data_IF_181407553379
#
_entry.id   IF_181407553379
#
_cell.length_a   1.000
_cell.length_b   1.000
_cell.length_c   1.000
_cell.angle_alpha   90.00
_cell.angle_beta   90.00
_cell.angle_gamma   90.00
#
_symmetry.space_group_name_H-M   'P 1'
#
loop_
_entity.id
_entity.type
_entity.pdbx_description
1 polymer ?
#
# COMPACT_ATOMS: atom_id res chain seq x y z
N UNK A 1 -45.96 -8.87 -34.81
CA UNK A 1 -44.83 -9.75 -35.19
C UNK A 1 -43.89 -9.08 -36.59
N UNK A 2 -43.76 -8.47 -37.24
CA UNK A 2 -42.94 -7.95 -38.14
C UNK A 2 -41.95 -6.60 -37.22
N UNK A 3 -42.49 -5.69 -36.57
CA UNK A 3 -42.65 -5.08 -35.26
C UNK A 3 -41.88 -5.54 -34.38
N UNK A 4 -42.36 -6.94 -34.11
CA UNK A 4 -41.54 -7.27 -32.62
C UNK A 4 -40.46 -7.69 -32.70
N UNK A 5 -40.27 -8.80 -33.84
CA UNK A 5 -39.28 -9.37 -34.03
C UNK A 5 -38.04 -8.01 -34.98
N UNK A 6 -38.40 -6.87 -35.12
CA UNK A 6 -37.27 -6.01 -35.06
C UNK A 6 -36.56 -5.61 -33.92
N UNK A 7 -37.77 -5.47 -33.08
CA UNK A 7 -37.67 -4.99 -31.31
C UNK A 7 -36.24 -5.94 -31.23
N UNK A 8 -37.00 -7.13 -31.02
CA UNK A 8 -36.23 -8.28 -30.65
C UNK A 8 -34.72 -8.26 -31.38
N UNK A 9 -34.27 -8.34 -32.45
CA UNK A 9 -33.20 -7.92 -33.05
C UNK A 9 -32.48 -6.79 -32.64
N UNK A 10 -32.89 -5.99 -32.55
CA UNK A 10 -32.34 -4.64 -31.99
C UNK A 10 -31.69 -5.13 -30.47
N UNK A 11 -32.41 -5.55 -29.21
CA UNK A 11 -31.89 -5.62 -28.18
C UNK A 11 -30.90 -7.12 -28.33
N UNK A 12 -31.05 -7.77 -29.22
CA UNK A 12 -29.97 -9.34 -29.39
C UNK A 12 -28.36 -8.55 -29.70
N UNK A 13 -28.74 -7.53 -31.07
CA UNK A 13 -27.53 -6.73 -31.21
C UNK A 13 -27.11 -5.79 -30.20
N UNK A 14 -27.85 -5.40 -29.34
CA UNK A 14 -27.31 -4.41 -28.27
C UNK A 14 -27.03 -5.48 -26.97
N UNK A 15 -27.21 -6.44 -26.40
CA UNK A 15 -26.87 -7.51 -25.58
C UNK A 15 -25.70 -7.85 -26.45
N UNK A 16 -25.53 -8.32 -27.41
CA UNK A 16 -24.34 -8.99 -28.10
C UNK A 16 -23.21 -7.70 -28.17
N UNK A 17 -23.13 -7.06 -27.99
CA UNK A 17 -22.12 -5.96 -28.47
C UNK A 17 -21.94 -5.26 -26.42
N UNK A 18 -23.05 -5.48 -26.08
CA UNK A 18 -22.38 -5.58 -24.03
C UNK A 18 -21.52 -6.70 -23.38
N UNK A 19 -21.66 -7.86 -24.26
CA UNK A 19 -21.24 -9.18 -24.30
C UNK A 19 -19.88 -9.03 -24.48
N UNK A 20 -19.15 -8.48 -25.92
CA UNK A 20 -18.10 -8.23 -26.47
C UNK A 20 -17.34 -7.75 -25.46
N UNK A 21 -18.12 -6.17 -25.17
CA UNK A 21 -17.34 -4.83 -24.42
C UNK A 21 -17.08 -6.16 -23.06
N UNK A 22 -17.84 -6.37 -22.63
CA UNK A 22 -17.44 -7.11 -21.27
C UNK A 22 -16.44 -8.17 -21.11
N UNK A 23 -16.21 -9.31 -22.59
CA UNK A 23 -15.41 -10.01 -22.55
C UNK A 23 -14.06 -9.03 -22.69
N UNK A 24 -14.44 -8.23 -23.57
CA UNK A 24 -12.80 -7.43 -23.88
C UNK A 24 -12.36 -6.74 -22.42
N UNK A 25 -12.90 -6.26 -21.84
CA UNK A 25 -12.73 -6.00 -19.92
C UNK A 25 -11.99 -7.07 -19.43
N UNK A 26 -12.63 -7.74 -19.37
CA UNK A 26 -12.40 -9.45 -18.70
C UNK A 26 -10.74 -9.97 -18.99
N UNK A 27 -10.41 -10.05 -20.23
CA UNK A 27 -9.70 -10.10 -20.95
C UNK A 27 -8.32 -9.14 -20.80
N UNK A 28 -8.41 -8.00 -20.60
CA UNK A 28 -7.62 -7.09 -20.08
C UNK A 28 -7.21 -7.29 -18.77
N UNK A 29 -8.17 -7.61 -18.27
CA UNK A 29 -7.97 -7.78 -16.60
C UNK A 29 -7.03 -8.99 -16.36
N UNK A 30 -7.21 -9.92 -17.29
CA UNK A 30 -7.20 -11.28 -17.01
C UNK A 30 -5.07 -11.04 -17.35
N UNK A 31 -5.31 -10.56 -18.82
CA UNK A 31 -3.87 -10.17 -18.65
C UNK A 31 -2.70 -9.20 -17.64
N UNK A 32 -3.38 -8.20 -17.18
CA UNK A 32 -2.72 -7.40 -16.16
C UNK A 32 -2.86 -8.06 -15.02
N UNK A 33 -3.58 -8.75 -14.84
CA UNK A 33 -3.11 -9.86 -13.33
C UNK A 33 -2.20 -11.06 -13.99
N UNK A 34 -1.81 -11.52 -14.96
CA UNK A 34 -0.76 -12.48 -15.20
C UNK A 34 0.43 -11.52 -15.38
N UNK A 35 0.61 -10.82 -15.82
CA UNK A 35 1.77 -9.54 -15.93
C UNK A 35 1.88 -9.13 -14.43
N UNK A 36 1.03 -9.03 -13.27
CA UNK A 36 1.67 -8.95 -11.87
C UNK A 36 1.78 -10.30 -11.35
N UNK A 37 1.02 -11.12 -11.77
CA UNK A 37 1.80 -12.64 -11.29
C UNK A 37 2.89 -12.60 -11.80
N UNK A 38 3.41 -12.46 -12.70
CA UNK A 38 4.64 -12.94 -13.66
C UNK A 38 5.80 -12.03 -12.62
N UNK A 39 5.37 -11.08 -12.03
CA UNK A 39 6.28 -10.51 -11.34
C UNK A 39 6.55 -10.78 -9.86
N UNK A 40 5.31 -11.07 -9.63
CA UNK A 40 5.35 -11.26 -7.91
C UNK A 40 6.26 -13.04 -7.65
N UNK A 41 6.71 -13.27 -9.32
CA UNK A 41 7.63 -14.64 -9.36
C UNK A 41 8.99 -14.61 -8.78
N UNK A 42 9.82 -13.13 -9.39
CA UNK A 42 11.17 -12.95 -9.06
C UNK A 42 10.80 -12.28 -7.51
N UNK A 43 9.57 -11.58 -7.07
CA UNK A 43 10.09 -10.69 -5.85
C UNK A 43 9.78 -12.13 -4.70
N UNK A 44 9.18 -13.18 -5.78
CA UNK A 44 9.17 -14.67 -4.08
C UNK A 44 10.42 -14.86 -4.41
N UNK A 45 11.33 -15.19 -5.23
CA UNK A 45 12.65 -16.02 -5.03
C UNK A 45 13.82 -15.60 -4.59
N UNK A 46 13.62 -13.95 -4.43
CA UNK A 46 14.56 -12.86 -3.89
C UNK A 46 14.77 -13.69 -2.21
N UNK A 47 15.99 -13.95 -2.32
CA UNK A 47 16.59 -14.36 -0.85
C UNK A 47 15.65 -13.45 0.23
N UNK A 48 15.61 -13.63 1.59
CA UNK A 48 15.55 -12.95 3.03
C UNK A 48 16.75 -11.68 3.15
N UNK A 49 17.77 -12.03 3.25
CA UNK A 49 19.13 -11.28 3.20
C UNK A 49 19.07 -9.74 2.25
N UNK A 50 18.61 -10.49 0.97
CA UNK A 50 18.52 -9.50 -0.03
C UNK A 50 17.16 -8.35 -0.28
N UNK A 51 16.25 -9.03 0.74
CA UNK A 51 15.18 -8.07 0.71
C UNK A 51 15.41 -7.23 1.70
N UNK A 52 15.73 -7.83 2.98
CA UNK A 52 16.58 -7.00 4.56
C UNK A 52 17.08 -6.06 3.64
N UNK A 53 17.93 -5.96 3.35
CA UNK A 53 18.87 -4.94 2.25
C UNK A 53 18.32 -3.89 1.82
N UNK A 54 17.13 -4.43 0.49
CA UNK A 54 16.10 -3.26 0.02
C UNK A 54 15.64 -2.57 1.08
N UNK A 55 14.97 -3.15 2.63
CA UNK A 55 14.29 -2.87 3.06
C UNK A 55 15.21 -1.64 4.08
N UNK A 56 16.58 -2.01 4.23
CA UNK A 56 17.70 -1.23 5.30
C UNK A 56 17.48 0.31 4.04
N UNK A 57 17.77 0.58 2.65
CA UNK A 57 18.10 1.49 1.80
C UNK A 57 16.33 2.22 1.67
N UNK A 58 15.32 1.38 2.09
CA UNK A 58 14.00 1.96 1.45
C UNK A 58 14.00 3.09 2.95
N UNK A 59 13.97 2.86 3.96
CA UNK A 59 13.07 2.70 5.38
C UNK A 59 14.43 3.66 6.22
N UNK A 60 14.53 4.55 5.43
CA UNK A 60 15.53 5.40 5.73
C UNK A 60 15.30 6.55 7.55
N UNK A 61 13.70 6.50 7.20
CA UNK A 61 13.46 7.23 8.36
C UNK A 61 12.04 7.22 8.36
N UNK A 62 11.16 7.11 9.42
CA UNK A 62 9.85 6.96 9.65
C UNK A 62 8.88 8.23 10.12
N UNK A 63 8.41 9.31 9.25
CA UNK A 63 8.08 10.41 9.58
C UNK A 63 6.62 10.28 10.38
N UNK A 64 6.02 10.83 11.19
CA UNK A 64 5.21 10.87 11.91
C UNK A 64 4.44 12.48 11.69
N UNK A 65 4.81 13.39 11.65
CA UNK A 65 4.19 14.78 10.89
C UNK A 65 3.12 14.89 10.09
N UNK A 66 2.55 14.09 8.93
CA UNK A 66 1.32 14.53 8.60
C UNK A 66 0.83 12.93 8.16
N UNK A 67 0.31 12.45 8.70
CA UNK A 67 0.59 10.98 8.12
C UNK A 67 1.27 9.92 6.66
N UNK A 68 1.91 10.96 6.26
CA UNK A 68 2.66 10.93 5.59
C UNK A 68 4.14 10.07 5.16
N UNK A 69 4.25 9.09 4.14
CA UNK A 69 5.50 8.63 4.55
C UNK A 69 6.31 8.25 6.12
N UNK A 70 5.49 6.94 6.21
CA UNK A 70 6.27 5.19 6.97
C UNK A 70 6.67 4.50 6.40
N UNK A 71 7.84 4.14 5.66
CA UNK A 71 8.37 3.25 4.84
C UNK A 71 8.12 2.00 5.32
N UNK A 72 8.84 1.51 6.91
CA UNK A 72 8.47 0.53 7.32
C UNK A 72 7.13 -0.11 8.00
N UNK A 73 6.38 0.96 7.93
CA UNK A 73 4.90 0.47 7.91
C UNK A 73 4.24 0.02 6.37
N UNK A 74 4.80 0.76 5.34
CA UNK A 74 4.44 0.15 4.37
C UNK A 74 4.99 -1.35 3.81
N UNK A 75 5.88 -1.34 3.58
CA UNK A 75 6.78 -2.38 3.63
C UNK A 75 6.06 -3.82 4.60
N UNK A 76 6.01 -3.78 5.79
CA UNK A 76 4.92 -4.54 6.46
C UNK A 76 3.61 -4.54 6.33
N UNK A 77 2.96 -3.96 5.32
CA UNK A 77 1.89 -3.97 4.94
C UNK A 77 1.97 -4.81 3.42
N UNK A 78 2.93 -4.93 3.12
CA UNK A 78 2.52 -6.18 1.31
C UNK A 78 2.04 -6.97 1.47
N UNK A 79 2.56 -8.07 2.19
CA UNK A 79 2.67 -9.41 2.66
C UNK A 79 3.09 -10.04 3.94
N UNK A 80 2.69 -11.80 4.04
CA UNK A 80 3.22 -11.97 5.48
C UNK A 80 4.67 -12.53 5.57
N UNK A 81 5.45 -12.77 4.75
CA UNK A 81 6.70 -12.44 4.17
C UNK A 81 7.23 -11.29 4.26
N UNK A 82 7.02 -10.27 4.25
CA UNK A 82 7.37 -8.91 3.95
C UNK A 82 7.37 -8.59 5.53
N UNK A 83 6.34 -8.44 6.24
CA UNK A 83 5.97 -8.35 7.64
C UNK A 83 6.77 -9.33 8.44
N UNK A 84 7.04 -10.44 8.17
CA UNK A 84 7.91 -11.01 9.16
C UNK A 84 9.55 -10.52 9.05
N UNK A 85 9.90 -10.56 7.77
CA UNK A 85 11.53 -9.93 8.11
C UNK A 85 11.57 -7.90 8.48
N UNK A 86 10.45 -7.35 8.06
CA UNK A 86 10.35 -5.98 8.52
C UNK A 86 10.35 -6.27 10.13
N UNK A 87 9.89 -6.95 10.71
CA UNK A 87 9.41 -7.29 12.12
C UNK A 87 10.84 -8.03 13.05
N UNK A 88 11.58 -8.84 12.23
CA UNK A 88 13.09 -8.93 12.44
C UNK A 88 14.25 -8.07 12.36
N UNK A 89 13.93 -7.08 12.16
CA UNK A 89 14.92 -5.69 12.06
C UNK A 89 14.02 -4.62 12.81
N UNK A 90 14.75 -4.06 14.39
CA UNK A 90 14.21 -3.75 15.26
C UNK A 90 14.49 -2.41 14.74
N UNK A 91 15.94 -2.62 13.92
CA UNK A 91 16.60 -1.09 13.81
C UNK A 91 16.40 -0.17 12.96
N UNK A 92 14.99 -1.00 12.17
CA UNK A 92 14.33 -0.02 11.12
C UNK A 92 12.78 0.46 11.43
N UNK A 93 12.53 0.01 13.13
CA UNK A 93 11.59 0.55 13.61
C UNK A 93 11.61 1.93 14.60
N UNK A 94 13.13 1.95 14.75
CA UNK A 94 13.87 2.60 15.73
C UNK A 94 14.54 3.87 14.93
N UNK A 95 13.67 4.24 13.26
CA UNK A 95 14.02 5.44 12.74
C UNK A 95 13.38 6.35 12.87
N UNK A 96 12.72 7.13 13.64
CA UNK A 96 12.21 8.15 13.72
C UNK A 96 11.79 9.69 13.72
N UNK A 97 11.31 10.02 13.37
CA UNK A 97 11.38 11.31 13.01
C UNK A 97 10.02 12.50 13.69
N UNK A 98 10.01 13.18 14.27
CA UNK A 98 9.11 14.14 15.02
C UNK A 98 9.49 15.14 15.43
N UNK A 99 8.64 16.05 14.03
CA UNK A 99 8.95 17.44 14.04
C UNK A 99 7.41 18.10 14.38
N UNK A 100 7.56 19.09 15.09
CA UNK A 100 6.53 19.84 15.89
C UNK A 100 6.00 21.25 14.99
N UNK A 101 5.88 20.96 14.12
CA UNK A 101 5.06 22.28 13.12
C UNK A 101 4.12 23.03 14.39
N UNK A 102 4.93 24.29 14.96
CA UNK A 102 3.95 25.35 15.54
C UNK A 102 3.05 25.78 13.96
N UNK A 103 2.05 25.63 14.60
CA UNK A 103 0.87 26.44 13.68
C UNK A 103 0.45 27.28 13.74
N UNK A 104 1.17 28.70 13.67
CA UNK A 104 0.32 30.15 13.96
C UNK A 104 -1.01 30.23 13.51
N UNK A 105 -1.63 29.61 12.57
CA UNK A 105 -3.06 29.76 12.14
C UNK A 105 -3.97 28.96 12.75
N UNK A 106 -4.82 28.89 12.82
CA UNK A 106 -5.99 27.62 14.12
C UNK A 106 -6.64 27.96 13.21
N UNK A 107 -7.10 28.66 12.08
CA UNK A 107 -8.35 28.63 11.36
C UNK A 107 -8.48 27.29 10.18
N UNK A 108 -7.44 26.86 9.74
CA UNK A 108 -6.98 25.86 8.49
C UNK A 108 -6.51 25.00 8.86
N UNK A 109 -6.66 24.14 10.34
CA UNK A 109 -5.75 22.62 10.54
C UNK A 109 -6.91 21.80 10.11
N UNK A 110 -5.96 20.50 9.57
CA UNK A 110 -6.59 19.55 8.92
C UNK A 110 -6.49 18.90 10.37
N UNK A 111 -7.85 18.31 10.60
CA UNK A 111 -8.13 17.19 11.99
C UNK A 111 -7.23 16.58 11.36
N UNK A 112 -6.50 16.18 12.25
CA UNK A 112 -5.61 14.95 12.26
C UNK A 112 -6.07 14.50 12.99
N UNK A 113 -6.19 13.04 12.80
CA UNK A 113 -6.92 12.11 13.85
C UNK A 113 -5.40 11.59 14.87
N UNK A 114 -4.99 12.09 16.02
CA UNK A 114 -4.20 12.36 16.91
C UNK A 114 -4.04 10.99 17.11
N UNK A 115 -5.43 10.18 18.01
CA UNK A 115 -5.56 9.00 18.05
C UNK A 115 -4.92 7.74 16.85
N UNK A 116 -4.98 7.76 16.02
CA UNK A 116 -4.76 7.23 14.20
C UNK A 116 -3.11 7.17 14.95
N UNK A 117 -2.70 8.42 14.78
CA UNK A 117 -1.05 8.70 14.87
C UNK A 117 -0.25 8.40 16.06
N UNK A 118 -0.96 8.26 16.96
CA UNK A 118 -0.07 7.89 18.39
C UNK A 118 0.20 6.19 18.27
N UNK A 119 -1.75 5.98 17.91
CA UNK A 119 -1.64 4.30 18.36
C UNK A 119 -0.89 3.47 17.02
N UNK A 120 -0.31 3.69 16.25
CA UNK A 120 0.79 3.74 15.03
C UNK A 120 2.18 4.23 15.55
N UNK A 121 2.20 5.43 16.21
CA UNK A 121 3.68 5.17 17.13
C UNK A 121 3.86 4.27 18.18
N UNK A 122 2.82 4.37 18.70
CA UNK A 122 2.85 3.06 19.70
C UNK A 122 3.36 1.76 19.39
N UNK A 123 2.94 1.40 18.56
CA UNK A 123 3.10 -0.06 17.43
C UNK A 123 4.44 0.51 16.80
N UNK A 124 5.27 1.40 16.25
CA UNK A 124 6.33 0.99 16.26
C UNK A 124 7.43 1.35 17.09
N UNK A 125 7.14 1.92 18.28
CA UNK A 125 8.14 1.93 19.42
C UNK A 125 7.91 0.78 20.13
N UNK A 126 6.98 -0.54 20.24
CA UNK A 126 6.88 -1.41 20.19
C UNK A 126 7.80 -2.91 19.74
N UNK A 127 7.81 -2.12 18.54
CA UNK A 127 8.37 -2.80 17.88
C UNK A 127 10.14 -2.90 17.41
N UNK A 128 10.38 -1.51 17.45
CA UNK A 128 11.96 -1.55 18.35
C UNK A 128 12.25 -1.86 18.82
N UNK A 129 11.89 -2.57 19.75
CA UNK A 129 12.36 -3.39 20.95
C UNK A 129 13.38 -2.40 21.59
N UNK A 130 14.48 -3.28 22.26
CA UNK A 130 15.76 -2.33 23.01
C UNK A 130 16.87 -1.75 21.85
N UNK A 131 16.02 -1.49 20.91
CA UNK A 131 17.26 -0.74 19.92
C UNK A 131 17.20 0.77 20.17
N UNK A 132 18.73 1.49 20.25
CA UNK A 132 18.99 2.92 20.27
C UNK A 132 18.02 3.78 19.20
N UNK A 133 16.99 4.12 19.74
CA UNK A 133 16.21 5.02 19.31
C UNK A 133 16.52 6.37 18.53
N UNK A 134 16.86 7.00 17.07
CA UNK A 134 17.41 7.49 16.71
C UNK A 134 16.21 8.41 16.61
N UNK A 135 16.20 9.55 17.33
CA UNK A 135 14.56 10.66 17.36
C UNK A 135 15.52 12.10 16.55
N UNK A 136 15.21 12.17 15.41
CA UNK A 136 15.71 13.59 15.16
C UNK A 136 14.26 14.52 15.45
N UNK A 137 15.00 15.57 15.75
CA UNK A 137 13.39 16.63 16.22
C UNK A 137 13.71 17.70 15.31
#
# INVERSE_FOLDING_TARGET
VERDLQDYDTEIQRLESRRTLLAAQRDNLKQYASEVQSLLSPARKVPDEILQCIFDDCCDTNNFEAFRNKPVIAISSVCTRWRRNALSMPALWSRITLRWEVCEDTNNYPKTDHSKLFALLSKVLERSQQWPMTISL
#
